data_IF_030555758874
#
_entry.id   IF_030555758874
#
_cell.length_a   1.000
_cell.length_b   1.000
_cell.length_c   1.000
_cell.angle_alpha   90.00
_cell.angle_beta   90.00
_cell.angle_gamma   90.00
#
_symmetry.space_group_name_H-M   'P 1'
#
loop_
_entity.id
_entity.type
_entity.pdbx_description
1 polymer ?
#
# COMPACT_ATOMS: atom_id res chain seq x y z
N UNK A 1 1.55 60.87 -28.39
CA UNK A 1 2.26 59.48 -28.11
C UNK A 1 3.56 58.62 -28.04
N UNK A 2 3.56 58.35 -27.07
CA UNK A 2 5.15 58.13 -26.58
C UNK A 2 5.85 56.77 -27.22
N UNK A 3 6.79 57.18 -27.72
CA UNK A 3 7.41 55.77 -28.23
C UNK A 3 7.51 54.65 -27.07
N UNK A 4 8.47 55.39 -26.17
CA UNK A 4 8.36 54.27 -25.34
C UNK A 4 7.22 53.28 -24.68
N UNK A 5 5.89 53.70 -24.68
CA UNK A 5 4.76 53.09 -24.42
C UNK A 5 4.23 52.20 -25.87
N UNK A 6 5.06 52.29 -26.93
CA UNK A 6 4.43 51.26 -28.02
C UNK A 6 5.70 50.44 -28.17
N UNK A 7 6.81 50.15 -27.46
CA UNK A 7 7.96 49.14 -27.77
C UNK A 7 7.46 48.41 -26.44
N UNK A 8 6.82 48.99 -25.04
CA UNK A 8 6.53 48.47 -23.78
C UNK A 8 5.94 47.52 -24.10
N UNK A 9 4.37 47.78 -24.89
CA UNK A 9 3.15 47.14 -25.26
C UNK A 9 3.29 46.01 -26.30
N UNK A 10 4.55 46.36 -27.01
CA UNK A 10 5.19 45.09 -28.17
C UNK A 10 6.02 43.85 -27.47
N UNK A 11 6.59 44.73 -26.55
CA UNK A 11 7.61 43.61 -25.63
C UNK A 11 6.97 42.65 -24.43
N UNK A 12 5.32 43.18 -24.01
CA UNK A 12 4.64 42.62 -23.67
C UNK A 12 3.98 41.65 -24.32
N UNK A 13 3.64 41.62 -25.56
CA UNK A 13 2.64 40.99 -26.46
C UNK A 13 3.68 39.79 -26.66
N UNK A 14 5.02 40.44 -27.11
CA UNK A 14 5.90 39.14 -27.75
C UNK A 14 6.28 38.30 -26.53
N UNK A 15 6.46 38.49 -25.26
CA UNK A 15 6.73 37.63 -24.00
C UNK A 15 5.78 37.13 -23.73
N UNK A 16 4.19 37.79 -23.61
CA UNK A 16 3.27 36.66 -23.58
C UNK A 16 3.07 35.43 -24.87
N UNK A 17 3.41 35.80 -25.81
CA UNK A 17 3.44 35.06 -27.24
C UNK A 17 4.34 33.56 -26.92
N UNK A 18 5.41 34.32 -26.10
CA UNK A 18 7.05 33.18 -26.26
C UNK A 18 6.71 32.59 -25.30
N UNK A 19 5.91 32.66 -24.07
CA UNK A 19 5.17 32.29 -23.21
C UNK A 19 4.24 30.97 -23.06
N UNK A 20 3.50 31.63 -24.01
CA UNK A 20 2.32 31.03 -24.73
C UNK A 20 2.68 29.52 -25.37
N UNK A 21 3.61 29.96 -26.11
CA UNK A 21 4.33 28.73 -27.04
C UNK A 21 5.05 28.23 -26.26
N UNK A 22 6.10 28.35 -25.38
CA UNK A 22 6.46 27.16 -24.42
C UNK A 22 5.89 26.44 -23.21
N UNK A 23 4.48 27.10 -23.33
CA UNK A 23 3.68 26.23 -22.40
C UNK A 23 3.28 24.75 -23.23
N UNK A 24 3.43 25.20 -24.34
CA UNK A 24 2.31 24.04 -25.45
C UNK A 24 3.85 22.89 -25.92
N UNK A 25 4.79 22.90 -26.23
CA UNK A 25 5.65 22.62 -27.38
C UNK A 25 7.21 22.46 -26.04
N UNK A 26 7.70 20.95 -26.15
CA UNK A 26 8.88 20.88 -25.28
C UNK A 26 10.22 21.59 -26.64
N UNK A 27 9.82 21.40 -27.53
CA UNK A 27 10.51 21.73 -28.86
C UNK A 27 10.97 23.49 -28.67
N UNK A 28 9.73 23.96 -28.44
CA UNK A 28 9.92 25.52 -27.65
C UNK A 28 10.78 26.17 -26.86
N UNK A 29 11.04 25.35 -26.04
CA UNK A 29 11.90 25.27 -24.86
C UNK A 29 12.89 25.65 -24.96
N UNK A 30 13.54 24.31 -26.34
CA UNK A 30 14.95 24.54 -27.18
C UNK A 30 15.31 25.61 -28.01
N UNK A 31 14.13 26.17 -28.67
CA UNK A 31 14.01 27.08 -29.72
C UNK A 31 14.24 28.58 -28.92
N UNK A 32 13.52 28.51 -27.74
CA UNK A 32 13.37 30.02 -26.32
C UNK A 32 15.13 29.90 -25.91
N UNK A 33 15.45 28.76 -25.79
CA UNK A 33 16.69 28.73 -25.21
C UNK A 33 17.59 29.31 -26.16
N UNK A 34 17.99 29.34 -27.47
CA UNK A 34 19.00 29.23 -28.47
C UNK A 34 18.27 31.00 -29.07
N UNK A 35 16.84 31.23 -28.76
CA UNK A 35 16.48 33.05 -28.89
C UNK A 35 16.85 33.51 -28.15
N UNK A 36 17.02 33.25 -27.03
CA UNK A 36 17.41 34.19 -25.52
C UNK A 36 18.96 34.32 -25.57
N UNK A 37 19.84 34.11 -26.90
CA UNK A 37 21.09 33.87 -26.73
C UNK A 37 22.02 35.22 -27.41
N UNK A 38 21.03 36.14 -26.91
CA UNK A 38 22.10 37.81 -26.72
C UNK A 38 22.74 37.83 -25.30
N UNK A 39 23.61 38.77 -25.22
CA UNK A 39 24.21 38.86 -24.06
C UNK A 39 24.39 38.91 -22.74
N UNK A 40 22.68 38.89 -22.49
CA UNK A 40 22.04 39.30 -21.19
C UNK A 40 20.73 37.84 -20.99
N UNK A 41 21.11 36.69 -20.54
CA UNK A 41 19.49 35.75 -20.55
C UNK A 41 19.79 35.83 -19.05
N UNK A 42 17.90 36.03 -18.88
CA UNK A 42 17.58 35.85 -17.54
C UNK A 42 15.77 34.95 -17.63
N UNK A 43 16.01 33.60 -17.51
CA UNK A 43 15.33 32.40 -17.36
C UNK A 43 14.51 32.50 -16.13
N UNK A 44 13.44 32.60 -15.75
CA UNK A 44 12.97 32.26 -14.24
C UNK A 44 12.33 30.69 -14.32
N UNK A 45 12.86 29.79 -14.02
CA UNK A 45 11.74 28.71 -13.78
C UNK A 45 11.00 28.70 -12.48
N UNK A 46 9.98 28.72 -12.83
CA UNK A 46 9.41 28.30 -11.68
C UNK A 46 8.81 26.74 -11.40
N UNK A 47 9.22 25.93 -10.21
CA UNK A 47 9.01 24.75 -10.07
C UNK A 47 8.10 24.86 -9.03
N UNK A 48 6.92 24.47 -8.69
CA UNK A 48 5.91 23.95 -8.04
C UNK A 48 5.27 21.86 -7.83
N UNK A 49 6.35 22.15 -6.77
CA UNK A 49 6.15 20.50 -6.82
C UNK A 49 4.60 20.37 -5.66
N UNK A 50 3.52 19.93 -5.94
CA UNK A 50 2.68 19.20 -5.25
C UNK A 50 2.30 18.17 -4.52
N UNK A 51 2.03 17.80 -3.36
CA UNK A 51 1.55 16.00 -2.87
C UNK A 51 0.45 16.33 -2.67
N UNK A 52 0.23 15.21 -3.52
CA UNK A 52 -1.94 14.92 -2.81
C UNK A 52 -1.61 13.49 -2.09
N UNK A 53 -2.54 12.87 -0.99
CA UNK A 53 -2.81 11.50 -0.56
C UNK A 53 -3.90 11.25 -1.96
N UNK A 54 -4.05 9.73 -2.10
CA UNK A 54 -4.46 8.89 -1.65
C UNK A 54 -4.98 7.84 -1.20
N UNK A 55 -6.71 8.12 -0.57
CA UNK A 55 -7.51 7.74 -0.04
C UNK A 55 -8.17 6.30 -0.04
N UNK A 56 -8.28 6.28 -1.11
CA UNK A 56 -9.17 4.91 -1.57
C UNK A 56 -8.94 3.57 -1.34
N UNK A 57 -7.01 3.30 -0.83
CA UNK A 57 -6.69 2.09 -0.27
C UNK A 57 -6.94 1.81 0.98
N UNK A 58 -6.90 2.92 1.57
CA UNK A 58 -7.72 3.55 3.12
C UNK A 58 -8.81 3.05 3.65
N UNK A 59 -9.94 3.37 2.80
CA UNK A 59 -11.19 3.12 2.60
C UNK A 59 -11.65 2.01 2.60
N UNK A 60 -10.96 1.31 1.36
CA UNK A 60 -11.51 -0.34 0.93
C UNK A 60 -10.48 -1.23 2.01
N UNK A 61 -9.60 -0.61 2.97
CA UNK A 61 -8.84 -1.98 3.82
C UNK A 61 -10.39 -1.38 4.85
N UNK A 62 -10.21 -0.13 5.57
CA UNK A 62 -11.53 0.27 6.84
C UNK A 62 -12.35 -0.39 6.78
N UNK A 63 -13.29 -0.61 5.54
CA UNK A 63 -14.62 -1.16 5.46
C UNK A 63 -14.35 -2.85 5.33
N UNK A 64 -13.15 -3.19 5.47
CA UNK A 64 -13.17 -4.51 5.27
C UNK A 64 -12.37 -5.42 6.86
N UNK A 65 -11.53 -4.25 7.80
CA UNK A 65 -10.70 -5.20 8.67
C UNK A 65 -12.10 -5.39 10.00
N UNK A 66 -13.33 -4.80 9.80
CA UNK A 66 -14.11 -5.46 11.20
C UNK A 66 -14.79 -6.73 10.34
N UNK A 67 -15.22 -7.16 8.98
CA UNK A 67 -15.16 -8.55 8.55
C UNK A 67 -14.48 -8.89 9.29
N UNK A 68 -12.88 -9.16 8.84
CA UNK A 68 -11.38 -9.59 8.94
C UNK A 68 -11.62 -10.16 10.57
N UNK A 69 -11.96 -9.22 11.50
CA UNK A 69 -11.93 -9.41 13.04
C UNK A 69 -12.99 -10.58 13.39
N UNK A 70 -13.84 -10.19 12.72
CA UNK A 70 -15.18 -11.51 12.93
C UNK A 70 -14.87 -12.78 12.49
N UNK A 71 -14.39 -12.70 11.07
CA UNK A 71 -13.85 -14.13 10.96
C UNK A 71 -12.56 -14.81 11.90
N UNK A 72 -11.51 -13.78 12.00
CA UNK A 72 -10.58 -14.37 12.96
C UNK A 72 -11.19 -14.75 14.40
N UNK A 73 -12.17 -14.10 14.74
CA UNK A 73 -13.24 -14.56 16.16
C UNK A 73 -14.06 -16.15 15.96
N UNK A 74 -14.53 -16.20 14.85
CA UNK A 74 -15.07 -17.22 14.77
C UNK A 74 -14.77 -17.66 12.69
N UNK A 75 -13.64 -18.49 12.70
CA UNK A 75 -13.38 -18.86 11.78
C UNK A 75 -14.19 -20.39 11.03
N UNK A 76 -14.09 -20.35 9.86
CA UNK A 76 -14.34 -21.56 9.42
C UNK A 76 -14.46 -22.72 9.41
N UNK A 77 -15.01 -23.70 10.22
CA UNK A 77 -14.54 -24.81 10.33
C UNK A 77 -15.16 -26.29 9.56
N UNK A 78 -14.25 -27.63 9.45
CA UNK A 78 -14.92 -28.82 8.73
C UNK A 78 -14.58 -29.30 10.56
N UNK A 79 -14.53 -30.52 10.21
CA UNK A 79 -15.20 -31.67 11.22
C UNK A 79 -13.96 -32.81 10.28
N UNK A 80 -12.84 -32.74 11.17
CA UNK A 80 -12.38 -33.86 10.79
C UNK A 80 -12.23 -35.32 11.55
N UNK A 81 -12.17 -36.84 11.16
CA UNK A 81 -11.59 -37.42 11.77
C UNK A 81 -11.08 -38.12 12.45
N UNK A 82 -9.89 -38.18 13.68
CA UNK A 82 -9.44 -38.47 13.78
C UNK A 82 -9.08 -40.07 15.60
N UNK A 83 -8.06 -40.66 14.70
CA UNK A 83 -8.44 -42.12 15.41
C UNK A 83 -7.41 -41.88 16.33
N UNK A 84 -7.16 -42.05 17.77
CA UNK A 84 -6.11 -42.07 18.90
C UNK A 84 -6.00 -43.38 19.34
N UNK A 85 -5.40 -44.04 19.49
CA UNK A 85 -4.86 -45.37 20.21
C UNK A 85 -4.44 -44.88 22.26
N UNK A 86 -5.86 -44.92 22.85
CA UNK A 86 -5.98 -44.82 24.15
C UNK A 86 -5.93 -46.25 25.06
N UNK A 87 -5.49 -46.31 25.54
CA UNK A 87 -5.91 -47.56 27.18
C UNK A 87 -7.22 -47.36 27.59
N UNK A 88 -8.20 -48.37 27.80
CA UNK A 88 -9.42 -49.26 27.20
C UNK A 88 -10.15 -48.03 28.13
N UNK A 89 -9.32 -48.39 29.74
CA UNK A 89 -10.42 -47.14 30.93
C UNK A 89 -10.42 -46.05 30.39
N UNK A 90 -9.93 -45.24 29.29
CA UNK A 90 -9.81 -43.87 28.59
C UNK A 90 -11.05 -43.47 27.45
N UNK A 91 -11.28 -45.02 26.48
CA UNK A 91 -11.77 -45.18 25.76
C UNK A 91 -13.57 -44.80 25.94
N UNK A 92 -13.92 -43.38 25.17
CA UNK A 92 -14.92 -42.87 25.42
C UNK A 92 -15.93 -43.40 24.54
N UNK A 93 -15.57 -43.38 23.68
CA UNK A 93 -16.75 -44.73 22.10
C UNK A 93 -15.62 -45.30 21.36
N UNK A 94 -16.62 -46.37 20.99
CA UNK A 94 -15.87 -47.51 20.40
C UNK A 94 -16.76 -47.80 19.29
N UNK A 95 -16.32 -48.15 18.20
CA UNK A 95 -16.76 -48.63 16.82
C UNK A 95 -16.36 -49.63 16.09
N UNK A 96 -17.12 -49.74 14.82
CA UNK A 96 -16.71 -51.22 14.19
C UNK A 96 -15.04 -50.83 13.50
N UNK A 97 -14.62 -49.72 13.77
CA UNK A 97 -12.91 -49.81 13.21
C UNK A 97 -12.49 -50.15 14.20
N UNK A 98 -12.67 -49.63 15.32
CA UNK A 98 -11.88 -49.66 17.11
C UNK A 98 -11.72 -51.37 16.75
N UNK A 99 -12.59 -52.11 16.42
CA UNK A 99 -12.72 -53.40 16.71
C UNK A 99 -11.87 -53.99 15.46
N UNK A 100 -12.30 -53.54 14.38
CA UNK A 100 -11.23 -54.01 13.16
C UNK A 100 -10.00 -54.05 13.28
N UNK A 101 -9.81 -52.70 14.04
CA UNK A 101 -8.14 -52.25 14.43
C UNK A 101 -7.47 -53.28 15.25
N UNK A 102 -8.71 -53.72 16.14
CA UNK A 102 -8.32 -54.27 17.38
C UNK A 102 -7.52 -55.86 17.00
N UNK A 103 -8.52 -56.45 16.12
CA UNK A 103 -8.50 -57.46 14.94
C UNK A 103 -7.31 -57.27 14.57
N UNK A 104 -6.56 -56.91 14.08
CA UNK A 104 -5.59 -56.28 13.15
C UNK A 104 -4.32 -56.15 14.04
N UNK A 105 -4.50 -55.81 14.83
CA UNK A 105 -3.46 -55.61 16.33
C UNK A 105 -3.33 -56.19 17.31
N UNK A 106 -3.17 -57.45 17.05
CA UNK A 106 -2.92 -58.40 18.80
C UNK A 106 -2.17 -57.89 19.88
N UNK A 107 -1.06 -57.08 19.91
CA UNK A 107 -0.44 -56.69 20.59
C UNK A 107 -1.57 -56.02 21.44
N UNK A 108 -2.28 -55.46 21.40
CA UNK A 108 -2.95 -54.63 22.39
C UNK A 108 -4.23 -55.48 22.73
N UNK A 109 -4.07 -56.50 22.71
CA UNK A 109 -5.04 -57.71 23.44
C UNK A 109 -4.47 -58.07 24.81
N UNK A 110 -4.89 -57.71 26.22
CA UNK A 110 -4.45 -58.02 27.34
C UNK A 110 -4.48 -59.47 27.36
N UNK A 111 -5.63 -60.30 27.56
CA UNK A 111 -6.30 -61.69 27.62
C UNK A 111 -7.42 -62.16 26.28
N UNK A 112 -7.63 -63.26 26.06
CA UNK A 112 -8.87 -63.90 25.85
C UNK A 112 -9.44 -65.01 26.88
N UNK A 113 -10.86 -64.85 26.93
CA UNK A 113 -11.16 -65.48 28.04
C UNK A 113 -11.33 -66.91 27.38
N UNK A 114 -11.96 -67.93 28.09
CA UNK A 114 -12.08 -69.45 27.59
C UNK A 114 -13.64 -69.38 26.89
N UNK A 115 -14.03 -68.18 26.57
CA UNK A 115 -15.42 -68.06 26.43
C UNK A 115 -15.27 -67.42 24.40
N UNK A 116 -13.32 -66.47 24.32
CA UNK A 116 -13.54 -66.64 23.54
C UNK A 116 -13.58 -64.38 23.46
N UNK A 117 -13.87 -64.31 24.65
CA UNK A 117 -14.01 -62.82 25.05
C UNK A 117 -12.64 -62.54 25.25
N UNK A 118 -12.39 -61.43 24.60
CA UNK A 118 -11.30 -60.48 24.42
C UNK A 118 -10.96 -59.10 25.04
N UNK A 119 -10.29 -59.17 26.15
CA UNK A 119 -10.43 -58.12 26.82
C UNK A 119 -8.90 -57.09 26.84
N UNK A 120 -9.00 -55.77 26.11
CA UNK A 120 -8.05 -55.12 25.33
C UNK A 120 -7.35 -54.33 26.33
N UNK A 121 -5.94 -53.72 25.94
CA UNK A 121 -5.26 -52.95 26.92
C UNK A 121 -5.18 -52.02 26.07
N UNK A 122 -5.37 -50.91 24.89
CA UNK A 122 -5.88 -50.19 24.35
C UNK A 122 -6.60 -50.58 22.80
N UNK A 123 -7.00 -49.57 22.57
CA UNK A 123 -8.20 -49.61 21.97
C UNK A 123 -8.01 -47.91 20.87
N UNK A 124 -8.36 -48.45 19.59
CA UNK A 124 -8.63 -47.38 18.98
C UNK A 124 -10.19 -46.32 18.99
N UNK A 125 -9.69 -45.04 19.20
CA UNK A 125 -11.03 -43.98 19.36
C UNK A 125 -11.08 -43.43 18.82
N UNK A 126 -12.09 -43.29 17.57
CA UNK A 126 -12.50 -42.56 16.91
C UNK A 126 -13.05 -41.14 17.26
N UNK A 127 -12.09 -39.82 17.17
CA UNK A 127 -13.13 -38.48 17.81
C UNK A 127 -13.28 -37.44 16.25
N UNK A 128 -13.97 -37.00 16.39
CA UNK A 128 -14.37 -35.69 15.41
C UNK A 128 -13.73 -34.56 15.90
N UNK A 129 -12.91 -34.12 16.03
CA UNK A 129 -12.23 -32.46 15.85
C UNK A 129 -12.53 -31.86 14.88
N UNK A 130 -12.49 -30.56 15.39
CA UNK A 130 -12.66 -29.04 14.49
C UNK A 130 -11.42 -28.91 14.00
N UNK A 131 -11.60 -29.08 12.46
CA UNK A 131 -10.48 -28.68 11.58
C UNK A 131 -10.12 -27.37 10.81
N UNK A 132 -9.60 -26.27 11.09
CA UNK A 132 -9.59 -24.91 10.83
C UNK A 132 -8.47 -24.74 9.64
N UNK A 133 -7.98 -25.50 9.68
CA UNK A 133 -7.04 -25.55 8.38
C UNK A 133 -7.45 -25.79 7.13
N UNK A 134 -8.52 -24.95 6.81
CA UNK A 134 -9.58 -25.20 5.65
C UNK A 134 -9.23 -23.97 4.74
N UNK A 135 -9.23 -24.09 3.58
CA UNK A 135 -9.00 -22.95 2.13
C UNK A 135 -9.26 -21.96 2.67
N UNK A 136 -10.54 -21.57 3.10
CA UNK A 136 -10.82 -20.06 3.09
C UNK A 136 -9.81 -19.86 4.06
N UNK A 137 -9.98 -20.35 5.44
CA UNK A 137 -8.90 -19.94 6.46
C UNK A 137 -7.58 -19.23 6.38
N UNK A 138 -6.88 -20.43 5.42
CA UNK A 138 -5.73 -19.83 4.17
C UNK A 138 -5.69 -18.89 3.70
N UNK A 139 -6.92 -18.92 2.76
CA UNK A 139 -6.99 -17.42 2.28
C UNK A 139 -7.25 -16.28 2.72
N UNK A 140 -7.30 -16.15 3.99
CA UNK A 140 -7.67 -15.09 5.21
C UNK A 140 -6.02 -15.05 5.63
N UNK A 141 -5.32 -15.98 6.20
CA UNK A 141 -4.49 -16.04 6.93
C UNK A 141 -3.11 -15.24 5.45
N UNK A 142 -3.30 -15.59 4.53
CA UNK A 142 -2.79 -15.21 3.04
C UNK A 142 -3.00 -13.64 3.14
N UNK A 143 -4.28 -13.52 3.21
CA UNK A 143 -4.58 -11.74 2.76
C UNK A 143 -4.04 -10.83 4.08
N UNK A 144 -4.04 -11.16 5.74
CA UNK A 144 -3.24 -10.91 6.24
C UNK A 144 -2.16 -10.51 6.13
N UNK A 145 -1.08 -11.77 5.79
CA UNK A 145 0.05 -11.48 5.84
C UNK A 145 0.37 -10.42 4.46
N UNK A 146 -0.35 -10.43 3.69
CA UNK A 146 -0.11 -9.37 2.23
C UNK A 146 -0.41 -8.23 2.76
N UNK A 147 -1.76 -7.72 3.43
CA UNK A 147 -1.94 -6.46 4.06
C UNK A 147 -0.89 -5.87 5.17
N UNK A 148 -0.26 -7.24 6.22
CA UNK A 148 0.50 -6.41 6.62
C UNK A 148 1.94 -5.82 5.81
N UNK A 149 1.96 -6.68 4.92
CA UNK A 149 3.39 -6.00 3.67
C UNK A 149 3.10 -5.47 3.19
N UNK A 150 1.63 -4.91 2.60
CA UNK A 150 1.09 -3.90 2.13
C UNK A 150 1.02 -2.15 2.79
N UNK A 151 0.36 -2.10 4.11
CA UNK A 151 0.76 -1.17 4.75
C UNK A 151 2.19 -1.03 5.36
N UNK A 152 2.91 -1.95 5.62
CA UNK A 152 4.08 -1.21 6.29
C UNK A 152 4.68 -0.35 5.06
N UNK A 153 5.37 -0.98 3.77
CA UNK A 153 5.53 -0.42 2.68
C UNK A 153 5.16 0.95 2.62
N UNK A 154 3.91 1.01 2.23
CA UNK A 154 3.08 2.56 2.70
C UNK A 154 3.26 2.85 3.63
N UNK A 155 3.67 3.15 4.87
CA UNK A 155 3.50 3.59 5.97
C UNK A 155 4.89 4.07 6.29
N UNK A 156 5.95 3.43 5.78
CA UNK A 156 7.50 4.04 5.67
C UNK A 156 7.48 4.71 4.85
N UNK A 157 7.04 4.66 3.43
CA UNK A 157 7.30 5.73 2.31
C UNK A 157 6.57 7.32 2.51
N UNK A 158 5.28 7.01 3.17
CA UNK A 158 4.69 7.69 3.75
C UNK A 158 5.65 8.90 4.74
N UNK A 159 5.77 8.31 5.83
CA UNK A 159 6.38 8.67 6.96
C UNK A 159 7.65 9.47 6.52
N UNK A 160 8.83 8.72 6.03
CA UNK A 160 9.70 9.21 5.54
C UNK A 160 9.36 10.41 4.40
N UNK A 161 8.30 10.49 3.78
CA UNK A 161 8.21 11.88 2.52
C UNK A 161 6.77 12.35 2.93
N UNK A 162 6.67 12.66 4.42
CA UNK A 162 5.53 13.39 5.43
C UNK A 162 6.34 14.76 5.53
N UNK A 163 7.23 15.21 4.91
CA UNK A 163 7.27 16.94 5.10
C UNK A 163 6.39 16.98 3.82
N UNK A 164 5.21 17.48 3.26
CA UNK A 164 4.97 17.75 2.37
C UNK A 164 5.18 19.71 2.54
N UNK A 165 6.35 19.73 1.30
CA UNK A 165 7.09 20.62 1.08
C UNK A 165 5.99 21.26 -0.38
N UNK A 166 5.12 22.18 -0.04
CA UNK A 166 4.87 23.26 -1.39
C UNK A 166 6.33 24.23 -1.54
N UNK A 167 7.21 23.25 -2.33
CA UNK A 167 8.68 24.35 -2.55
C UNK A 167 8.26 24.62 -3.90
N UNK A 168 8.05 26.38 -3.97
CA UNK A 168 8.49 26.89 -5.08
C UNK A 168 9.95 27.37 -5.07
N UNK A 169 10.32 26.47 -6.31
CA UNK A 169 11.78 26.84 -6.56
C UNK A 169 11.91 27.61 -8.04
N UNK A 170 12.56 28.85 -7.36
CA UNK A 170 12.85 29.89 -8.79
C UNK A 170 14.57 29.55 -8.98
N UNK A 171 14.97 29.31 -10.18
CA UNK A 171 16.18 29.17 -10.83
C UNK A 171 16.69 30.32 -11.63
N UNK A 172 17.60 31.42 -11.49
CA UNK A 172 17.53 32.33 -12.40
C UNK A 172 18.65 32.04 -12.90
N UNK A 173 18.96 31.65 -14.24
CA UNK A 173 20.03 31.71 -14.43
C UNK A 173 20.55 33.17 -15.97
N UNK A 174 21.82 33.29 -15.23
CA UNK A 174 22.39 35.00 -16.07
C UNK A 174 23.41 34.49 -16.51
N UNK A 175 23.97 35.10 -18.03
CA UNK A 175 25.35 35.18 -18.15
C UNK A 175 25.81 36.39 -18.78
N UNK A 176 26.70 36.93 -18.89
CA UNK A 176 27.18 38.21 -18.34
C UNK A 176 28.54 37.75 -18.89
N UNK A 177 29.35 39.21 -19.45
CA UNK A 177 30.66 39.00 -19.82
C UNK A 177 30.76 40.14 -19.06
N UNK A 178 31.99 39.99 -18.35
CA UNK A 178 33.13 40.52 -17.25
C UNK A 178 34.30 40.62 -17.81
N UNK A 179 35.46 41.38 -18.38
CA UNK A 179 36.70 41.55 -18.30
C UNK A 179 36.76 40.57 -19.87
N UNK A 180 35.89 40.10 -20.72
CA UNK A 180 36.83 39.54 -21.81
C UNK A 180 36.01 38.01 -21.66
N UNK A 181 35.38 37.89 -20.05
CA UNK A 181 35.12 36.04 -19.60
C UNK A 181 33.65 36.30 -19.84
N UNK A 182 33.08 35.16 -20.70
CA UNK A 182 31.63 34.92 -19.86
C UNK A 182 31.52 34.16 -18.46
N UNK A 183 30.89 34.33 -17.90
CA UNK A 183 30.51 34.36 -16.62
C UNK A 183 28.82 33.99 -16.58
N UNK A 184 28.97 32.84 -16.09
CA UNK A 184 27.38 32.22 -15.67
C UNK A 184 27.30 32.32 -13.94
N UNK A 185 26.17 33.05 -13.98
CA UNK A 185 25.49 32.89 -12.42
C UNK A 185 24.24 32.21 -12.67
N UNK A 186 24.27 31.05 -11.69
CA UNK A 186 23.06 30.21 -11.20
C UNK A 186 22.70 31.03 -9.70
N UNK A 187 21.08 31.55 -9.82
CA UNK A 187 20.85 31.61 -8.32
C UNK A 187 19.61 30.81 -8.18
N UNK A 188 19.66 30.17 -7.07
CA UNK A 188 18.76 28.92 -6.72
C UNK A 188 17.77 29.41 -5.27
N UNK A 189 16.65 30.40 -5.97
CA UNK A 189 15.88 31.06 -4.52
C UNK A 189 14.55 29.47 -4.16
N UNK A 190 14.88 29.27 -3.22
CA UNK A 190 13.98 28.04 -2.62
C UNK A 190 13.01 28.92 -1.59
N UNK A 191 11.50 29.36 -2.16
CA UNK A 191 10.50 29.81 -1.22
C UNK A 191 9.97 28.53 -0.48
N UNK A 192 9.97 28.42 0.79
CA UNK A 192 9.08 27.55 1.45
C UNK A 192 7.58 28.41 1.91
N UNK A 193 6.85 28.11 1.07
CA UNK A 193 5.71 28.97 1.50
C UNK A 193 5.24 28.29 3.12
N UNK A 194 4.57 29.31 3.94
CA UNK A 194 3.62 28.35 4.59
C UNK A 194 2.79 27.28 4.30
N UNK A 195 2.74 26.12 4.48
CA UNK A 195 1.76 25.49 4.13
C UNK A 195 0.32 25.13 5.24
N UNK A 196 -0.14 25.91 4.08
CA UNK A 196 -1.75 26.16 4.50
C UNK A 196 -2.23 25.22 5.49
N UNK A 197 -2.55 25.55 6.80
CA UNK A 197 -3.21 24.78 8.21
C UNK A 197 -4.09 23.63 8.10
N UNK A 198 -4.75 23.69 6.65
CA UNK A 198 -5.39 22.28 5.99
C UNK A 198 -4.72 21.29 5.55
N UNK A 199 -3.96 21.96 4.93
CA UNK A 199 -3.07 20.46 4.49
C UNK A 199 -2.28 19.43 5.42
N UNK A 200 -1.93 20.73 6.59
CA UNK A 200 -1.65 20.22 7.78
C UNK A 200 -2.21 18.88 8.11
N UNK A 201 -3.70 19.51 8.56
CA UNK A 201 -4.77 18.78 9.45
C UNK A 201 -4.66 17.37 8.56
N UNK A 202 -4.83 17.88 7.24
CA UNK A 202 -5.42 16.57 6.15
C UNK A 202 -4.29 15.12 6.21
N UNK A 203 -2.89 16.07 6.74
CA UNK A 203 -1.98 14.75 6.65
C UNK A 203 -1.91 14.16 7.63
N UNK A 204 -1.77 14.81 9.19
CA UNK A 204 -2.19 14.51 10.19
C UNK A 204 -3.26 13.52 10.37
N UNK A 205 -4.35 13.66 9.83
CA UNK A 205 -6.07 12.38 9.76
C UNK A 205 -5.29 11.28 9.15
N UNK A 206 -4.94 11.92 7.39
CA UNK A 206 -4.22 10.88 6.83
C UNK A 206 -3.57 9.77 7.75
N UNK A 207 -2.40 10.01 8.48
CA UNK A 207 -1.17 9.55 9.04
C UNK A 207 -1.62 8.80 10.10
N UNK A 208 -2.69 9.18 11.06
CA UNK A 208 -3.83 8.85 12.29
C UNK A 208 -4.13 7.71 11.40
N UNK A 209 -5.03 7.68 10.71
CA UNK A 209 -6.08 6.35 9.83
C UNK A 209 -4.90 5.46 9.67
N UNK A 210 -4.07 5.72 8.70
CA UNK A 210 -2.63 4.54 8.95
C UNK A 210 -1.99 3.78 9.65
N UNK A 211 -1.61 4.79 10.57
CA UNK A 211 -1.23 3.74 11.93
C UNK A 211 -2.29 3.34 12.76
N UNK A 212 -3.73 3.70 12.36
CA UNK A 212 -4.61 2.86 13.12
C UNK A 212 -5.13 1.49 12.34
N UNK A 213 -4.81 1.40 11.19
CA UNK A 213 -5.05 0.17 10.43
C UNK A 213 -3.99 -0.41 10.62
N UNK A 214 -2.66 -0.17 10.49
CA UNK A 214 -1.78 -0.95 10.81
C UNK A 214 -1.76 -1.66 11.86
N UNK A 215 -2.28 -1.03 13.09
CA UNK A 215 -1.94 -1.65 14.56
C UNK A 215 -3.53 -2.52 14.67
N UNK A 216 -4.48 -2.96 13.66
CA UNK A 216 -5.28 -3.33 14.16
C UNK A 216 -4.81 -4.52 13.02
N UNK A 217 -4.17 -4.54 11.73
CA UNK A 217 -3.54 -5.23 10.90
C UNK A 217 -2.56 -6.33 12.12
N UNK A 218 -1.86 -5.88 12.78
CA UNK A 218 -0.51 -6.48 13.06
C UNK A 218 -1.01 -7.00 14.55
N UNK A 219 -2.35 -6.63 14.93
CA UNK A 219 -3.40 -7.03 16.32
C UNK A 219 -3.83 -8.69 15.48
N UNK A 220 -4.69 -8.81 13.87
CA UNK A 220 -4.49 -9.74 13.50
C UNK A 220 -3.77 -10.65 13.45
N UNK A 221 -2.49 -10.30 12.74
CA UNK A 221 -1.54 -11.12 12.42
C UNK A 221 -0.88 -11.70 13.71
N UNK A 222 -1.01 -10.99 15.01
CA UNK A 222 -0.55 -11.98 16.07
C UNK A 222 -1.56 -12.79 17.10
N UNK A 223 -2.45 -12.82 16.13
CA UNK A 223 -3.72 -13.53 16.67
C UNK A 223 -3.51 -15.29 16.94
N UNK A 224 -4.21 -15.65 17.47
CA UNK A 224 -4.12 -17.25 17.67
C UNK A 224 -4.73 -18.03 16.54
N UNK A 225 -5.82 -17.84 15.96
CA UNK A 225 -6.17 -18.00 14.56
C UNK A 225 -4.72 -17.81 13.54
N UNK A 226 -3.68 -16.68 13.38
CA UNK A 226 -3.02 -16.88 12.54
C UNK A 226 -1.79 -18.14 13.34
N UNK A 227 -1.45 -18.51 14.73
CA UNK A 227 -0.52 -19.19 15.05
C UNK A 227 -1.40 -20.75 15.02
N UNK A 228 -2.51 -21.04 14.91
CA UNK A 228 -2.86 -22.13 14.42
C UNK A 228 -3.03 -22.61 12.73
N UNK A 229 -2.91 -21.85 12.14
CA UNK A 229 -2.30 -21.61 10.86
C UNK A 229 -0.60 -21.79 10.16
N UNK A 230 -0.31 -21.17 11.50
CA UNK A 230 1.42 -20.82 11.22
C UNK A 230 2.36 -21.72 10.04
N UNK A 231 2.00 -23.29 10.41
CA UNK A 231 2.66 -24.22 9.51
C UNK A 231 1.82 -24.47 8.25
N UNK A 232 0.50 -23.70 7.93
CA UNK A 232 -0.35 -24.14 6.82
C UNK A 232 0.48 -23.50 5.49
N UNK A 233 0.23 -23.88 4.14
CA UNK A 233 0.59 -23.03 3.27
C UNK A 233 -0.09 -21.82 2.91
N UNK A 234 0.59 -21.17 2.42
CA UNK A 234 -0.21 -20.00 1.84
C UNK A 234 -0.78 -19.98 0.67
N UNK A 235 -2.14 -19.59 0.86
CA UNK A 235 -2.96 -19.51 -1.10
C UNK A 235 -2.03 -18.87 -2.14
N UNK A 236 -1.94 -19.34 -3.00
CA UNK A 236 -0.97 -18.70 -4.16
C UNK A 236 -2.54 -18.37 -5.17
N UNK A 237 -2.01 -17.48 -5.95
CA UNK A 237 -3.15 -17.15 -7.54
C UNK A 237 -2.81 -18.11 -8.40
N UNK A 238 -4.00 -18.08 -9.19
CA UNK A 238 -5.60 -17.88 -8.80
C UNK A 238 -6.06 -18.01 -7.57
N UNK A 239 -7.00 -17.41 -6.89
CA UNK A 239 -7.77 -18.04 -5.84
C UNK A 239 -8.68 -18.71 -6.13
N UNK A 240 -8.92 -19.79 -5.76
CA UNK A 240 -10.05 -20.47 -6.18
C UNK A 240 -11.56 -19.97 -5.11
N UNK A 241 -12.22 -19.55 -5.72
CA UNK A 241 -13.84 -19.11 -5.37
C UNK A 241 -14.51 -19.72 -4.85
N UNK A 242 -14.38 -20.71 -3.47
CA UNK A 242 -15.42 -21.76 -3.09
C UNK A 242 -16.90 -21.25 -2.18
N UNK A 243 -17.58 -22.16 -2.40
CA UNK A 243 -19.01 -21.45 -1.78
C UNK A 243 -19.05 -20.75 -0.88
N UNK A 244 -17.81 -20.68 0.03
CA UNK A 244 -17.80 -20.13 1.58
C UNK A 244 -17.50 -18.71 0.73
N UNK A 245 -16.22 -18.57 0.68
CA UNK A 245 -15.85 -17.22 -0.40
C UNK A 245 -16.98 -16.50 -0.99
N UNK A 246 -17.67 -17.24 -2.13
CA UNK A 246 -18.40 -16.80 -2.48
C UNK A 246 -20.13 -16.30 -2.13
N UNK A 247 -20.76 -16.96 -1.03
CA UNK A 247 -21.89 -16.95 -0.14
C UNK A 247 -21.93 -16.49 0.94
N UNK A 248 -20.83 -16.26 1.79
CA UNK A 248 -20.94 -15.54 2.95
C UNK A 248 -20.20 -14.27 2.51
N UNK A 249 -20.71 -13.47 2.86
CA UNK A 249 -20.62 -11.75 2.72
C UNK A 249 -19.49 -11.25 3.41
N UNK A 250 -19.10 -11.59 4.56
CA UNK A 250 -17.47 -11.51 4.84
C UNK A 250 -16.36 -11.82 4.40
N UNK A 251 -16.25 -13.41 3.88
CA UNK A 251 -15.63 -13.50 3.02
C UNK A 251 -15.14 -13.53 1.69
N UNK A 252 -16.75 -12.64 1.05
CA UNK A 252 -16.50 -12.01 -0.11
C UNK A 252 -15.91 -10.78 -0.07
N UNK A 253 -16.12 -10.01 0.92
CA UNK A 253 -15.44 -8.87 0.99
C UNK A 253 -14.43 -8.83 1.04
N UNK A 254 -13.68 -9.70 1.98
CA UNK A 254 -12.13 -9.55 1.87
C UNK A 254 -11.41 -10.55 0.47
N UNK A 255 -11.82 -10.90 -0.29
CA UNK A 255 -11.72 -11.41 -1.57
C UNK A 255 -11.57 -10.23 -2.22
N UNK A 256 -12.20 -9.06 -2.45
CA UNK A 256 -12.68 -8.08 -3.39
C UNK A 256 -11.69 -7.24 -2.43
N UNK A 257 -10.87 -7.18 -1.41
CA UNK A 257 -9.75 -6.33 -0.70
C UNK A 257 -8.94 -7.14 -1.26
N UNK A 258 -8.87 -8.37 -1.49
CA UNK A 258 -7.57 -9.52 -2.32
C UNK A 258 -7.31 -8.74 -3.46
N UNK A 259 -8.33 -8.71 -4.07
CA UNK A 259 -8.05 -8.36 -5.57
C UNK A 259 -8.01 -6.71 -5.91
N UNK A 260 -8.17 -6.47 -5.24
CA UNK A 260 -7.95 -4.55 -5.06
C UNK A 260 -6.46 -4.36 -4.66
N UNK A 261 -5.94 -4.90 -3.24
CA UNK A 261 -4.77 -4.75 -3.20
C UNK A 261 -3.74 -5.66 -4.28
N UNK A 262 -3.40 -6.44 -4.80
CA UNK A 262 -3.10 -7.46 -5.94
C UNK A 262 -3.05 -6.09 -7.27
N UNK A 263 -4.04 -5.27 -7.61
CA UNK A 263 -3.62 -4.27 -8.76
C UNK A 263 -3.41 -2.89 -7.86
N UNK A 264 -3.25 -2.78 -6.99
CA UNK A 264 -2.93 -1.47 -6.42
C UNK A 264 -1.52 -1.87 -6.63
N UNK A 265 -0.79 -0.85 -7.27
CA UNK A 265 0.73 -0.02 -7.62
C UNK A 265 0.74 0.65 -6.96
N UNK A 266 0.04 1.85 -6.36
CA UNK A 266 0.27 3.50 -5.91
C UNK A 266 0.89 2.90 -4.56
N UNK A 267 1.99 4.13 -4.00
CA UNK A 267 2.25 4.19 -2.64
C UNK A 267 1.71 5.37 -1.62
N UNK A 268 0.59 5.31 -2.21
CA UNK A 268 -0.78 6.52 -1.91
C UNK A 268 -0.30 7.95 -1.12
N UNK A 269 0.76 8.33 -1.94
CA UNK A 269 1.34 9.51 -2.70
C UNK A 269 1.10 9.70 -3.80
N UNK A 270 0.79 10.96 -4.37
CA UNK A 270 1.32 11.40 -5.78
C UNK A 270 1.81 12.91 -5.66
N UNK A 271 3.07 13.00 -6.60
CA UNK A 271 3.33 13.88 -7.29
C UNK A 271 3.05 14.44 -7.88
N UNK A 272 2.66 15.92 -8.25
CA UNK A 272 2.69 16.05 -9.06
C UNK A 272 3.76 17.59 -9.67
N UNK A 273 4.92 17.86 -10.54
CA UNK A 273 5.33 19.06 -10.78
C UNK A 273 5.35 19.73 -11.67
N UNK A 274 4.49 20.58 -11.40
CA UNK A 274 4.23 21.69 -12.65
C UNK A 274 5.51 22.86 -12.89
N UNK A 275 6.14 22.64 -13.79
CA UNK A 275 7.20 23.37 -14.52
C UNK A 275 6.87 24.66 -15.40
N UNK A 276 7.14 25.99 -14.93
CA UNK A 276 7.03 27.40 -15.79
C UNK A 276 7.97 27.82 -15.89
N UNK A 277 8.49 27.73 -17.11
CA UNK A 277 9.20 29.05 -17.89
C UNK A 277 8.84 30.25 -18.23
N UNK A 278 9.30 31.64 -17.46
CA UNK A 278 9.49 32.70 -17.76
C UNK A 278 9.99 33.62 -18.21
N UNK A 279 10.01 34.60 -19.13
CA UNK A 279 11.03 35.39 -18.58
C UNK A 279 10.84 36.23 -17.75
N UNK A 280 12.33 36.99 -16.88
CA UNK A 280 11.88 38.07 -16.13
C UNK A 280 11.08 39.29 -17.27
N UNK A 281 10.31 39.96 -16.45
CA UNK A 281 10.15 41.27 -16.55
C UNK A 281 11.21 42.62 -16.64
N UNK A 282 10.90 43.49 -17.46
CA UNK A 282 11.82 44.78 -17.14
C UNK A 282 12.54 45.50 -15.79
N UNK A 283 11.05 45.20 -14.95
CA UNK A 283 11.22 45.81 -13.53
C UNK A 283 12.05 44.41 -12.55
N UNK A 284 11.63 43.08 -13.01
CA UNK A 284 12.60 42.13 -12.10
C UNK A 284 13.88 42.46 -12.41
N UNK A 285 14.26 42.84 -13.57
CA UNK A 285 15.72 42.91 -13.93
C UNK A 285 16.20 44.14 -13.51
N UNK A 286 15.77 45.42 -12.82
CA UNK A 286 16.17 46.41 -12.69
C UNK A 286 16.43 46.38 -11.04
N UNK A 287 15.58 45.45 -10.44
CA UNK A 287 15.80 45.32 -8.94
C UNK A 287 17.18 44.01 -9.09
N UNK A 288 17.70 43.35 -9.94
CA UNK A 288 18.63 42.40 -9.98
C UNK A 288 20.43 43.10 -10.06
N UNK A 289 20.41 44.79 -10.62
CA UNK A 289 21.31 45.26 -10.89
C UNK A 289 22.00 45.92 -9.83
#
# INVERSE_FOLDING_TARGET
>A
MDKSNRYQKLNDAYVKKINSLVKTNKTASEVYTQLSDGNNRYLKMNRIETSSYDTEWIEKIEDSILDLGQIIKNPWKTTKTQGNIVPVELARKTNSESIRHLSSHTQYVKSVDSRGNITPNKVLTIETVDNYATYENRFISTLIKRLVYFIEKRYEYIVSHAELKNLQVNYIKSKAIVDGNEVEIETKVTIKSDVDEKIIKQSEEYLTRVKKIREYLLYYFNSDFMKILKNEKDVTNPILQTNVIRKNPLYHKCYNLYKFIERYNNLGVNYSIDEKYTLLNEEERQEMN
#
